data_IF_031982872178
#
_entry.id   IF_031982872178
#
_cell.length_a   1.000
_cell.length_b   1.000
_cell.length_c   1.000
_cell.angle_alpha   90.00
_cell.angle_beta   90.00
_cell.angle_gamma   90.00
#
_symmetry.space_group_name_H-M   'P 1'
#
loop_
_entity.id
_entity.type
_entity.pdbx_description
1 polymer ?
#
# COMPACT_ATOMS: atom_id res chain seq x y z
N UNK A 1 5.93 25.10 23.17
CA UNK A 1 5.31 23.53 22.88
C UNK A 1 5.97 23.83 21.88
N UNK A 2 6.92 22.57 21.31
CA UNK A 2 7.18 21.60 19.65
C UNK A 2 6.16 21.31 19.10
N UNK A 3 4.58 21.23 18.59
CA UNK A 3 3.71 20.99 18.10
C UNK A 3 3.52 21.33 16.73
N UNK A 4 3.89 22.32 15.98
CA UNK A 4 3.63 22.71 14.45
C UNK A 4 4.46 21.61 13.45
N UNK A 5 4.99 20.71 13.94
CA UNK A 5 5.48 19.44 13.38
C UNK A 5 4.47 18.40 13.01
N UNK A 6 4.34 18.02 13.94
CA UNK A 6 3.04 16.92 13.94
C UNK A 6 2.51 17.70 12.78
N UNK A 7 1.59 18.71 12.98
CA UNK A 7 0.53 18.84 11.57
C UNK A 7 0.06 18.75 10.26
N UNK A 8 1.76 19.28 10.13
CA UNK A 8 2.46 18.32 8.10
C UNK A 8 3.28 17.24 8.30
N UNK A 9 3.08 16.37 8.99
CA UNK A 9 3.76 15.13 8.94
C UNK A 9 2.48 14.33 7.75
N UNK A 10 3.39 13.92 6.80
CA UNK A 10 2.25 13.02 5.97
C UNK A 10 2.19 11.58 6.94
N UNK A 11 2.82 11.06 8.08
CA UNK A 11 2.75 9.75 8.17
C UNK A 11 1.93 10.25 9.69
N UNK A 12 1.41 10.96 10.16
CA UNK A 12 0.25 12.10 11.12
C UNK A 12 -1.26 12.13 10.43
N UNK A 13 -0.61 13.04 9.22
CA UNK A 13 -1.93 13.16 8.12
C UNK A 13 -3.35 11.63 7.24
N UNK A 14 -1.75 11.37 6.54
CA UNK A 14 -1.90 10.03 5.74
C UNK A 14 -2.10 8.73 6.08
N UNK A 15 -1.80 8.33 7.41
CA UNK A 15 -1.63 7.26 7.78
C UNK A 15 -2.02 7.08 8.92
N UNK A 16 -1.85 8.26 10.31
CA UNK A 16 -2.44 7.56 11.86
C UNK A 16 -3.83 8.22 11.40
N UNK A 17 -3.98 9.66 11.59
CA UNK A 17 -5.90 10.60 11.34
C UNK A 17 -6.35 9.37 10.44
N UNK A 18 -7.75 8.66 10.62
CA UNK A 18 -8.59 8.12 9.87
C UNK A 18 -8.86 8.74 8.71
N UNK A 19 -9.24 9.45 8.51
CA UNK A 19 -9.87 10.61 7.79
C UNK A 19 -8.92 10.83 6.77
N UNK A 20 -7.88 11.00 7.00
CA UNK A 20 -6.74 11.57 6.38
C UNK A 20 -6.30 10.51 5.61
N UNK A 21 -6.33 9.42 6.19
CA UNK A 21 -5.81 8.14 5.10
C UNK A 21 -7.34 7.32 4.52
N UNK A 22 -7.57 7.89 4.68
CA UNK A 22 -9.10 7.24 3.56
C UNK A 22 -9.06 8.64 2.36
N UNK A 23 -9.18 9.71 2.44
CA UNK A 23 -8.77 10.88 1.72
C UNK A 23 -7.75 10.64 1.10
N UNK A 24 -6.60 10.47 1.58
CA UNK A 24 -5.28 9.99 0.57
C UNK A 24 -5.26 8.70 -0.24
N UNK A 25 -6.09 7.40 0.11
CA UNK A 25 -6.57 6.43 -0.30
C UNK A 25 -7.54 6.53 -1.70
N UNK A 26 -8.54 7.87 -1.36
CA UNK A 26 -9.06 8.21 -2.45
C UNK A 26 -8.52 9.21 -3.49
N UNK A 27 -6.82 9.55 -2.97
CA UNK A 27 -6.16 10.39 -3.90
C UNK A 27 -5.37 9.32 -4.65
N UNK A 28 -4.78 8.29 -4.21
CA UNK A 28 -4.31 7.17 -4.79
C UNK A 28 -5.05 6.76 -5.75
N UNK A 29 -6.71 6.51 -5.67
CA UNK A 29 -7.18 5.54 -6.34
C UNK A 29 -7.37 6.10 -7.50
N UNK A 30 -7.45 7.26 -7.70
CA UNK A 30 -8.49 8.10 -8.72
C UNK A 30 -7.28 8.83 -9.32
N UNK A 31 -5.75 8.54 -9.02
CA UNK A 31 -5.01 8.64 -10.04
C UNK A 31 -4.21 7.28 -10.94
N UNK A 32 -4.25 7.47 -12.07
CA UNK A 32 -3.25 6.60 -12.71
C UNK A 32 -1.84 6.33 -12.53
N UNK A 33 -1.13 7.37 -12.06
CA UNK A 33 0.18 6.95 -11.31
C UNK A 33 0.43 6.72 -10.06
N UNK A 34 -0.65 6.65 -9.15
CA UNK A 34 -0.58 6.13 -7.58
C UNK A 34 -1.76 4.94 -7.79
N UNK A 35 -2.22 4.59 -8.62
CA UNK A 35 -3.06 3.39 -8.31
C UNK A 35 -2.65 1.73 -7.80
N UNK A 36 -1.91 1.62 -8.49
CA UNK A 36 -1.10 1.17 -7.96
C UNK A 36 -0.51 0.60 -6.91
N UNK A 37 0.09 1.82 -6.59
CA UNK A 37 0.53 1.92 -5.37
C UNK A 37 -0.87 2.06 -3.96
N UNK A 38 -1.94 2.66 -4.00
CA UNK A 38 -2.59 2.32 -4.00
C UNK A 38 -3.21 1.45 -3.60
N UNK A 39 -3.59 -0.27 -4.54
CA UNK A 39 -4.19 -1.18 -4.72
C UNK A 39 -2.98 -1.89 -3.68
N UNK A 40 -1.98 -1.88 -3.61
CA UNK A 40 -0.75 -2.56 -3.42
C UNK A 40 -1.03 -2.36 -1.66
N UNK A 41 -1.29 -1.35 -1.10
CA UNK A 41 -1.28 -0.97 0.19
C UNK A 41 -2.68 -1.00 0.64
N UNK A 42 -3.94 -1.43 0.15
CA UNK A 42 -4.88 -1.83 0.12
C UNK A 42 -4.77 -3.72 0.70
N UNK A 43 -4.22 -4.49 -0.79
CA UNK A 43 -3.85 -6.06 -0.28
C UNK A 43 -2.90 -6.08 0.74
N UNK A 44 -2.02 -5.86 1.18
CA UNK A 44 -1.13 -5.52 1.93
C UNK A 44 -1.91 -5.53 3.13
N UNK A 45 -2.92 -4.55 3.48
CA UNK A 45 -3.53 -4.06 4.95
C UNK A 45 -4.69 -5.60 4.86
N UNK A 46 -5.26 -5.92 3.55
CA UNK A 46 -6.13 -7.32 3.79
C UNK A 46 -5.62 -8.41 4.27
N UNK A 47 -3.89 -8.87 3.75
CA UNK A 47 -2.70 -10.22 4.32
C UNK A 47 -2.91 -9.90 5.39
N UNK A 48 -2.86 -8.58 5.89
CA UNK A 48 -1.82 -8.32 7.31
C UNK A 48 -3.26 -9.33 8.38
N UNK A 49 -4.47 -8.97 7.95
CA UNK A 49 -6.17 -9.64 8.52
C UNK A 49 -6.13 -11.43 8.09
N UNK A 50 -5.28 -11.80 6.83
CA UNK A 50 -5.24 -12.90 6.48
C UNK A 50 -6.04 -14.08 7.56
N UNK A 51 -6.64 -15.42 7.58
CA UNK A 51 -6.17 -16.33 8.50
C UNK A 51 -5.16 -17.17 7.84
N UNK A 52 -4.53 -18.05 8.99
CA UNK A 52 -3.51 -18.54 8.48
C UNK A 52 -3.55 -19.73 7.40
N UNK A 53 -4.95 -20.26 7.04
CA UNK A 53 -5.28 -21.03 5.76
C UNK A 53 -5.17 -20.07 4.67
N UNK A 54 -5.50 -18.96 4.51
CA UNK A 54 -5.82 -18.21 3.20
C UNK A 54 -4.23 -17.68 2.77
N UNK A 55 -2.91 -17.78 3.71
CA UNK A 55 -2.17 -16.61 3.90
C UNK A 55 -0.99 -17.37 2.98
N UNK A 56 -0.94 -18.55 2.17
CA UNK A 56 0.12 -18.68 1.32
C UNK A 56 -0.59 -17.98 0.14
N UNK A 57 -1.92 -18.48 -0.42
CA UNK A 57 -2.66 -17.91 -1.10
C UNK A 57 -2.41 -16.74 -1.52
N UNK A 58 -2.57 -15.88 -0.70
CA UNK A 58 -3.08 -14.30 -0.75
C UNK A 58 -1.03 -14.00 -0.54
N UNK A 59 -0.15 -14.33 0.05
CA UNK A 59 0.93 -14.03 -0.46
C UNK A 59 1.53 -14.27 -1.97
N UNK A 60 0.99 -15.27 -2.80
CA UNK A 60 1.08 -15.68 -4.04
C UNK A 60 0.25 -14.56 -4.56
N UNK A 61 -0.82 -14.02 -4.57
CA UNK A 61 -1.99 -12.77 -5.27
C UNK A 61 -0.48 -12.05 -5.10
N UNK A 62 -0.51 -11.63 -4.17
CA UNK A 62 0.39 -10.18 -3.63
C UNK A 62 1.53 -10.47 -4.83
N UNK A 63 2.45 -11.60 -4.73
CA UNK A 63 3.08 -11.33 -5.88
C UNK A 63 3.56 -11.27 -7.07
N UNK A 64 2.16 -12.05 -7.51
CA UNK A 64 2.30 -11.99 -8.86
C UNK A 64 1.74 -10.68 -9.44
N UNK A 65 0.86 -10.20 -8.89
CA UNK A 65 -0.15 -9.22 -9.43
C UNK A 65 0.98 -7.83 -9.32
N UNK A 66 1.87 -7.29 -7.92
CA UNK A 66 2.14 -6.55 -7.50
C UNK A 66 4.09 -6.08 -7.53
N UNK A 67 4.58 -7.68 -7.78
CA UNK A 67 5.93 -7.49 -7.41
C UNK A 67 6.68 -8.02 -8.72
N UNK A 68 5.64 -8.67 -9.53
CA UNK A 68 6.60 -9.18 -10.85
C UNK A 68 6.55 -8.74 -11.87
N UNK A 69 7.48 -8.06 -12.61
CA UNK A 69 7.49 -7.50 -14.05
C UNK A 69 6.20 -8.37 -14.62
N UNK A 70 5.57 -7.50 -15.52
CA UNK A 70 4.53 -8.09 -16.04
C UNK A 70 3.40 -7.80 -15.57
N UNK A 71 3.00 -8.06 -13.87
CA UNK A 71 1.72 -7.94 -12.70
C UNK A 71 0.91 -6.88 -13.59
N UNK A 72 -0.61 -7.32 -13.55
CA UNK A 72 -1.43 -6.08 -14.06
C UNK A 72 -1.65 -4.99 -13.43
N UNK A 73 -0.55 -4.79 -12.08
CA UNK A 73 -0.70 -3.81 -10.95
C UNK A 73 0.72 -3.46 -10.60
N UNK A 74 1.99 -4.37 -11.52
CA UNK A 74 3.48 -4.05 -11.37
C UNK A 74 4.13 -2.67 -10.42
N UNK A 75 4.44 -2.62 -9.29
CA UNK A 75 4.98 -1.92 -8.92
C UNK A 75 6.03 -1.44 -9.47
N UNK A 76 6.53 -0.77 -10.38
CA UNK A 76 8.08 -0.62 -10.85
C UNK A 76 8.73 0.54 -9.89
N UNK A 77 8.17 1.11 -9.02
CA UNK A 77 9.13 1.47 -7.99
C UNK A 77 9.24 1.30 -6.97
N UNK A 78 9.48 0.13 -6.17
CA UNK A 78 9.91 -0.91 -5.74
C UNK A 78 11.48 -1.41 -6.08
N UNK A 79 12.19 -1.47 -4.89
CA UNK A 79 13.84 -1.73 -5.18
C UNK A 79 13.28 -3.50 -5.35
N UNK A 80 14.52 -3.74 -5.90
CA UNK A 80 14.59 -5.27 -6.29
C UNK A 80 14.88 -6.25 -4.89
N UNK A 81 15.36 -5.51 -3.97
CA UNK A 81 15.16 -6.14 -2.29
C UNK A 81 14.02 -6.03 -1.81
N UNK A 82 12.92 -5.30 -1.65
CA UNK A 82 11.59 -5.15 -1.33
C UNK A 82 10.53 -6.05 -2.28
N UNK A 83 10.63 -6.32 -3.18
CA UNK A 83 10.08 -7.35 -4.09
C UNK A 83 10.44 -8.71 -3.95
N UNK A 84 11.75 -8.94 -3.48
CA UNK A 84 12.18 -10.12 -3.51
C UNK A 84 11.18 -10.93 -2.22
N UNK A 85 10.77 -12.64 -2.98
CA UNK A 85 10.31 -13.48 -2.57
C UNK A 85 10.04 -13.83 -0.71
#
# INVERSE_FOLDING_TARGET
GQDGGQETSFRWQCVEQPIGKLLFRRFLEGSAEFAAAGALWAEIEAFERCEDAEREAAAKRLRSRFFTPGGAEHCGFLSAAAAAP
#
